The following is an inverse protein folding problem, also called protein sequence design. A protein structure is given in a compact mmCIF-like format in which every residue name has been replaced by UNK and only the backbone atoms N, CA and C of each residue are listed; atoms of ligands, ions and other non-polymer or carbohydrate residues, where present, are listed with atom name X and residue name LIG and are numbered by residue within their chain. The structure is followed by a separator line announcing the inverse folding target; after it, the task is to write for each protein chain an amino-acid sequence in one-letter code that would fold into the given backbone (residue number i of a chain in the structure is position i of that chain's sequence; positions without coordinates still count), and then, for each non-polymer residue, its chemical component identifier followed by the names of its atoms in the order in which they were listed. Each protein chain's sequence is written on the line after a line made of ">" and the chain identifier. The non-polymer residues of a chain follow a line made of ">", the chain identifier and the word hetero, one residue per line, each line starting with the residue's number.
data_IF_121317069185
#
_entry.id   IF_121317069185
#
_cell.length_a   1.000
_cell.length_b   1.000
_cell.length_c   1.000
_cell.angle_alpha   90.00
_cell.angle_beta   90.00
_cell.angle_gamma   90.00
#
_symmetry.space_group_name_H-M   'P 1'
#
loop_
_entity.id
_entity.type
_entity.pdbx_description
1 polymer ?
#
# COMPACT_ATOMS: atom_id res chain seq x y z
N UNK A 1 -12.39 12.73 14.81
CA UNK A 1 -12.84 11.76 13.97
C UNK A 1 -12.63 10.03 14.89
N UNK A 2 -13.82 9.78 14.29
CA UNK A 2 -14.12 8.02 15.15
C UNK A 2 -13.02 7.52 14.55
N UNK A 3 -12.63 6.37 15.13
CA UNK A 3 -11.17 5.65 15.29
C UNK A 3 -11.83 4.28 14.13
N UNK A 4 -11.05 3.81 13.09
CA UNK A 4 -11.51 2.79 12.52
C UNK A 4 -11.99 1.77 12.76
N UNK A 5 -11.13 1.37 13.65
CA UNK A 5 -11.53 -0.35 14.65
C UNK A 5 -13.12 0.07 15.25
N UNK A 6 -13.76 1.44 15.94
CA UNK A 6 -14.96 1.10 15.80
C UNK A 6 -15.73 1.41 14.94
N UNK A 7 -15.44 1.77 13.62
CA UNK A 7 -16.34 2.02 13.03
C UNK A 7 -16.58 0.59 11.81
N UNK A 8 -15.62 -0.25 12.16
CA UNK A 8 -15.61 -1.75 11.95
C UNK A 8 -16.22 -2.20 12.62
N UNK A 9 -16.48 -1.92 14.24
CA UNK A 9 -17.25 -3.01 15.03
C UNK A 9 -18.80 -2.13 14.79
N UNK A 10 -18.79 -1.60 14.19
CA UNK A 10 -20.24 -0.77 14.13
C UNK A 10 -20.61 -1.44 12.68
N UNK A 11 -19.56 -1.47 11.99
CA UNK A 11 -20.24 -2.26 10.09
C UNK A 11 -20.55 -3.49 10.38
N UNK A 12 -20.19 -4.18 11.46
CA UNK A 12 -19.92 -5.85 12.04
C UNK A 12 -21.25 -5.84 12.78
N UNK A 13 -21.83 -5.05 13.36
CA UNK A 13 -23.02 -5.25 13.68
C UNK A 13 -24.33 -4.70 12.62
N UNK A 14 -24.04 -4.27 11.07
CA UNK A 14 -25.54 -3.87 10.39
C UNK A 14 -24.68 -2.26 10.02
N UNK A 15 -24.54 -1.85 10.75
CA UNK A 15 -24.08 -0.27 10.01
C UNK A 15 -23.34 -0.19 9.23
N UNK A 16 -24.14 0.55 7.71
CA UNK A 16 -23.97 0.40 6.19
C UNK A 16 -22.75 1.64 6.72
N UNK A 17 -23.26 2.58 6.87
CA UNK A 17 -22.56 4.30 6.94
C UNK A 17 -21.04 3.98 7.13
N UNK A 18 -20.99 3.41 8.80
CA UNK A 18 -19.91 2.88 9.71
C UNK A 18 -18.84 2.46 8.42
N UNK A 19 -19.31 1.78 7.54
CA UNK A 19 -18.35 0.84 6.73
C UNK A 19 -18.22 2.08 5.35
N UNK A 20 -19.33 2.54 4.63
CA UNK A 20 -19.43 3.32 3.93
C UNK A 20 -17.75 4.14 4.35
N UNK A 21 -17.68 4.82 5.17
CA UNK A 21 -16.82 5.89 6.03
C UNK A 21 -15.46 5.01 5.86
N UNK A 22 -15.55 4.19 6.14
CA UNK A 22 -14.00 3.34 6.16
C UNK A 22 -13.72 3.05 4.09
N UNK A 23 -14.39 3.23 3.67
CA UNK A 23 -14.37 2.44 2.31
C UNK A 23 -13.93 4.46 1.75
N UNK A 24 -14.83 4.85 2.30
CA UNK A 24 -14.12 6.83 1.90
C UNK A 24 -12.96 6.96 2.14
N UNK A 25 -12.61 6.81 3.35
CA UNK A 25 -11.48 7.06 3.72
C UNK A 25 -10.25 6.38 3.85
N UNK A 26 -10.09 4.89 3.26
CA UNK A 26 -9.09 4.40 2.79
C UNK A 26 -9.26 3.90 1.21
N UNK A 27 -9.82 4.24 0.83
CA UNK A 27 -9.46 3.48 -0.71
C UNK A 27 -8.98 3.91 -1.83
N UNK A 28 -8.47 5.21 -1.66
CA UNK A 28 -7.49 6.14 -2.16
C UNK A 28 -6.26 5.70 -2.22
N UNK A 29 -6.11 5.69 -0.58
CA UNK A 29 -4.64 5.18 0.18
C UNK A 29 -4.69 3.65 -0.44
N UNK A 30 -5.46 3.11 -0.28
CA UNK A 30 -5.27 1.65 -0.74
C UNK A 30 -4.89 1.21 -2.13
N UNK A 31 -5.76 2.02 -3.24
CA UNK A 31 -5.29 2.23 -4.61
C UNK A 31 -3.59 2.21 -4.29
N UNK A 32 -3.40 3.49 -4.03
CA UNK A 32 -2.29 3.64 -4.10
C UNK A 32 -1.15 2.56 -3.52
N UNK A 33 -1.64 1.96 -2.80
CA UNK A 33 -0.68 0.81 -1.61
C UNK A 33 -0.42 -0.74 -2.89
N UNK A 34 -1.55 -0.93 -3.47
CA UNK A 34 -1.44 -2.00 -4.67
C UNK A 34 -0.72 -1.46 -5.43
N UNK A 35 -1.01 -0.22 -6.13
CA UNK A 35 -0.60 -0.17 -7.37
C UNK A 35 1.41 0.22 -7.12
N UNK A 36 1.74 0.00 -5.69
CA UNK A 36 2.51 -0.89 -5.91
C UNK A 36 3.36 -1.85 -6.21
N UNK A 37 2.64 -3.02 -6.39
CA UNK A 37 2.60 -4.28 -6.78
C UNK A 37 1.80 -4.42 -8.21
N UNK A 38 0.76 -4.10 -8.71
CA UNK A 38 0.20 -3.68 -10.24
C UNK A 38 0.82 -2.99 -11.28
N UNK A 39 0.35 -3.88 -12.13
CA UNK A 39 1.05 -3.40 -13.21
C UNK A 39 0.07 -1.89 -13.82
N UNK A 40 -0.74 -1.83 -13.46
CA UNK A 40 -1.67 -0.65 -13.76
C UNK A 40 -2.31 -0.24 -13.20
N UNK A 41 -3.46 0.97 -12.94
CA UNK A 41 -4.18 1.21 -11.85
C UNK A 41 -5.18 0.27 -12.00
N UNK A 42 -5.62 0.25 -13.33
CA UNK A 42 -7.32 -0.30 -12.93
C UNK A 42 -7.15 -1.53 -12.01
N UNK A 43 -5.80 -2.61 -12.41
CA UNK A 43 -5.69 -3.64 -12.04
C UNK A 43 -5.61 -3.45 -9.95
N UNK A 44 -4.91 -2.01 -9.75
CA UNK A 44 -5.14 -1.62 -8.41
C UNK A 44 -6.74 -1.31 -7.48
N UNK A 45 -6.95 -1.00 -8.23
CA UNK A 45 -8.55 -0.55 -8.31
C UNK A 45 -9.45 -1.50 -8.42
N UNK A 46 -9.60 -2.31 -9.08
CA UNK A 46 -10.10 -3.41 -9.18
C UNK A 46 -9.82 -4.70 -7.96
N UNK A 47 -8.59 -5.02 -7.21
CA UNK A 47 -7.97 -5.55 -6.68
C UNK A 47 -8.92 -4.86 -4.62
N UNK A 48 -8.33 -3.73 -4.91
CA UNK A 48 -8.63 -2.58 -3.66
C UNK A 48 -10.31 -2.97 -3.44
N UNK A 49 -11.48 -2.67 -4.78
CA UNK A 49 -12.44 -3.30 -4.58
C UNK A 49 -12.97 -4.41 -3.96
N UNK A 50 -12.52 -5.22 -4.73
CA UNK A 50 -12.73 -7.04 -3.96
C UNK A 50 -12.58 -7.14 -2.57
N UNK A 51 -11.38 -6.50 -2.19
CA UNK A 51 -10.54 -6.72 -0.92
C UNK A 51 -12.01 -5.92 0.14
N UNK A 52 -12.67 -4.64 -0.46
CA UNK A 52 -13.49 -4.03 0.09
C UNK A 52 -14.75 -4.72 0.31
N UNK A 53 -15.30 -5.46 -0.80
CA UNK A 53 -16.30 -6.07 -0.98
C UNK A 53 -16.03 -7.86 -0.01
N UNK A 54 -15.15 -8.53 -0.21
CA UNK A 54 -15.10 -9.41 0.32
C UNK A 54 -14.79 -9.02 2.32
N UNK A 55 -14.62 -8.19 2.49
CA UNK A 55 -14.29 -7.14 3.90
C UNK A 55 -15.83 -7.11 4.48
N UNK A 56 -16.68 -6.40 3.28
CA UNK A 56 -17.97 -6.36 3.92
C UNK A 56 -18.69 -7.71 4.35
N UNK A 57 -18.57 -8.36 3.18
CA UNK A 57 -19.07 -9.94 3.07
C UNK A 57 -18.61 -10.44 4.55
N UNK A 58 -17.65 -10.19 5.01
CA UNK A 58 -17.16 -10.75 6.35
C UNK A 58 -17.02 -10.24 7.27
N UNK A 59 -17.87 -9.37 7.10
CA UNK A 59 -17.39 -8.12 8.20
C UNK A 59 -18.00 -8.90 9.96
N UNK A 60 -18.83 -9.35 9.53
CA UNK A 60 -19.37 -10.47 11.06
C UNK A 60 -18.53 -11.28 11.74
N UNK A 61 -17.34 -11.45 10.92
CA UNK A 61 -16.37 -12.56 11.54
C UNK A 61 -15.12 -11.88 12.08
N UNK A 62 -15.30 -10.38 11.91
CA UNK A 62 -14.10 -9.33 12.27
C UNK A 62 -13.85 -9.44 13.35
N UNK A 63 -12.27 -9.50 13.94
CA UNK A 63 -12.39 -10.08 15.87
C UNK A 63 -11.34 -8.66 16.02
N UNK A 64 -11.64 -8.18 17.28
CA UNK A 64 -10.76 -7.04 17.49
C UNK A 64 -8.80 -7.35 17.81
N UNK A 65 -8.43 -8.32 17.29
CA UNK A 65 -7.13 -8.87 17.78
C UNK A 65 -6.17 -8.08 16.63
N UNK A 66 -6.45 -7.44 15.52
CA UNK A 66 -5.50 -6.07 14.95
C UNK A 66 -6.33 -4.65 14.39
N UNK A 67 -5.71 -4.02 14.25
CA UNK A 67 -5.86 -2.86 13.65
C UNK A 67 -6.49 -2.95 11.95
N UNK A 68 -7.87 -2.24 11.84
CA UNK A 68 -8.21 -2.38 10.54
C UNK A 68 -7.38 -2.08 9.31
N UNK A 69 -6.54 -1.21 9.37
CA UNK A 69 -5.72 -0.88 8.82
C UNK A 69 -4.63 -2.34 8.64
N UNK A 70 -4.15 -2.30 9.24
CA UNK A 70 -3.41 -3.79 9.26
C UNK A 70 -4.22 -4.91 8.85
N UNK A 71 -5.17 -4.91 9.10
CA UNK A 71 -5.91 -6.07 8.36
C UNK A 71 -5.84 -5.74 6.82
N UNK A 72 -6.75 -4.50 6.94
CA UNK A 72 -6.98 -4.22 4.78
C UNK A 72 -5.61 -3.96 4.40
N UNK A 73 -4.53 -3.49 4.30
CA UNK A 73 -3.40 -3.72 3.59
C UNK A 73 -2.95 -5.30 3.31
N UNK A 74 -2.93 -6.30 4.79
CA UNK A 74 -2.39 -7.27 4.44
C UNK A 74 -3.42 -8.46 3.61
N UNK A 75 -4.65 -8.00 3.54
CA UNK A 75 -5.68 -8.53 2.72
C UNK A 75 -5.09 -8.01 1.36
N UNK A 76 -4.84 -7.07 0.94
CA UNK A 76 -4.18 -6.03 -0.57
C UNK A 76 -3.39 -7.12 -0.81
N UNK A 77 -2.03 -6.81 -0.06
CA UNK A 77 -1.04 -7.71 0.08
C UNK A 77 -0.96 -8.96 -0.73
N UNK A 78 -1.49 -9.94 -0.14
CA UNK A 78 -1.86 -11.14 -0.74
C UNK A 78 -2.51 -11.21 -1.80
N UNK A 79 -3.55 -10.73 -1.91
CA UNK A 79 -4.70 -10.78 -3.30
C UNK A 79 -3.63 -10.33 -4.60
N UNK A 80 -3.04 -9.20 -4.14
CA UNK A 80 -1.78 -8.36 -5.31
C UNK A 80 -0.94 -9.83 -5.75
N UNK A 81 -0.34 -10.32 -4.51
CA UNK A 81 0.55 -11.51 -4.68
C UNK A 81 0.22 -12.97 -5.27
N UNK A 82 -0.88 -13.13 -5.01
CA UNK A 82 -1.70 -14.36 -5.66
C UNK A 82 -2.08 -13.60 -7.46
N UNK A 83 -2.79 -12.60 -7.07
CA UNK A 83 -3.02 -12.10 -8.71
C UNK A 83 -1.78 -12.05 -9.89
N UNK A 84 -0.69 -11.68 -9.39
CA UNK A 84 1.34 -12.25 -9.80
C UNK A 84 0.94 -12.88 -9.99
N UNK A 85 0.61 -14.36 -9.02
CA UNK A 85 1.14 -15.58 -9.32
C UNK A 85 0.34 -16.64 -10.46
N UNK A 86 -0.99 -15.72 -10.80
CA UNK A 86 -1.82 -16.07 -12.00
C UNK A 86 -1.80 -16.16 -12.91
N UNK A 87 -1.08 -14.63 -13.32
CA UNK A 87 -0.69 -13.94 -14.06
C UNK A 87 0.58 -14.39 -15.19
N UNK A 88 1.33 -14.72 -13.60
CA UNK A 88 2.32 -15.92 -14.63
C UNK A 88 2.71 -16.84 -15.05
N UNK A 89 1.39 -18.04 -14.95
CA UNK A 89 1.17 -18.96 -15.00
C UNK A 89 0.31 -19.19 -16.59
N UNK A 90 -0.38 -17.85 -17.02
CA UNK A 90 -0.46 -17.54 -18.54
C UNK A 90 0.66 -16.68 -19.20
N UNK A 91 1.24 -17.16 -20.24
CA UNK A 91 1.99 -16.17 -20.82
C UNK A 91 1.19 -15.81 -21.90
N UNK A 92 1.56 -14.07 -21.57
CA UNK A 92 1.11 -13.63 -22.55
C UNK A 92 1.21 -11.85 -21.60
N UNK A 93 2.04 -11.08 -22.04
CA UNK A 93 2.75 -9.80 -22.26
C UNK A 93 3.40 -9.35 -21.95
N UNK A 94 4.93 -9.20 -22.93
CA UNK A 94 5.66 -8.55 -22.97
C UNK A 94 6.62 -7.83 -21.87
N UNK A 95 7.76 -7.97 -21.86
CA UNK A 95 8.50 -7.26 -20.65
C UNK A 95 8.92 -5.66 -21.13
N UNK A 96 8.27 -5.32 -22.32
CA UNK A 96 8.10 -3.48 -22.19
C UNK A 96 7.85 -3.01 -21.58
N UNK A 97 6.25 -3.28 -21.68
CA UNK A 97 5.08 -2.23 -21.28
C UNK A 97 5.48 -1.75 -19.72
N UNK A 98 6.25 -2.20 -18.68
CA UNK A 98 6.30 -2.07 -17.08
C UNK A 98 6.77 -0.73 -16.90
N UNK A 99 7.41 -0.18 -18.04
CA UNK A 99 8.04 1.63 -17.18
C UNK A 99 6.92 2.37 -17.57
N UNK A 100 6.00 3.09 -18.07
CA UNK A 100 4.97 3.54 -18.29
C UNK A 100 4.03 4.01 -17.57
N UNK A 101 3.59 3.44 -16.46
CA UNK A 101 2.14 3.89 -15.68
C UNK A 101 2.71 4.44 -14.07
N UNK A 102 3.55 5.47 -14.21
CA UNK A 102 4.04 5.57 -12.79
C UNK A 102 3.60 6.97 -12.56
N UNK A 103 2.98 7.48 -13.87
CA UNK A 103 2.66 8.74 -14.07
C UNK A 103 1.53 9.29 -13.37
N UNK A 104 0.22 8.50 -13.80
CA UNK A 104 -0.87 8.65 -13.60
C UNK A 104 -2.04 8.71 -12.03
N UNK A 105 -0.96 8.59 -10.66
CA UNK A 105 -1.33 8.83 -9.45
C UNK A 105 -1.69 9.49 -8.48
N UNK A 106 -0.82 11.52 -9.08
CA UNK A 106 -0.53 12.44 -8.53
C UNK A 106 -1.77 13.36 -8.29
N UNK A 107 -2.49 13.78 -7.39
CA UNK A 107 -3.21 14.93 -7.23
C UNK A 107 -2.03 16.19 -8.03
N UNK A 108 -2.88 17.06 -9.02
CA UNK A 108 -2.53 17.70 -9.58
C UNK A 108 -1.94 19.40 -8.30
N UNK A 109 -0.80 19.55 -8.62
CA UNK A 109 -0.02 20.14 -8.02
C UNK A 109 0.91 21.19 -8.77
N UNK A 110 1.70 22.25 -8.32
CA UNK A 110 2.48 23.38 -9.18
C UNK A 110 3.60 23.29 -9.51
N UNK A 111 3.95 23.22 -10.35
CA UNK A 111 5.35 22.62 -11.47
C UNK A 111 6.90 22.42 -10.74
N UNK A 112 6.72 23.27 -9.24
CA UNK A 112 7.68 23.13 -8.86
C UNK A 112 7.98 22.15 -7.39
N UNK A 113 6.34 21.84 -6.79
CA UNK A 113 6.02 20.65 -6.16
C UNK A 113 6.02 19.51 -6.78
N UNK A 114 5.91 19.63 -8.45
CA UNK A 114 6.33 18.37 -9.43
C UNK A 114 6.53 17.69 -9.27
N UNK A 115 8.03 18.92 -9.97
CA UNK A 115 9.70 17.99 -9.68
C UNK A 115 9.87 17.76 -8.39
N UNK A 116 9.67 18.55 -7.48
CA UNK A 116 10.39 17.73 -5.97
C UNK A 116 9.70 16.83 -5.61
N UNK A 117 8.83 16.44 -6.29
CA UNK A 117 8.13 14.89 -5.74
C UNK A 117 8.36 13.86 -7.07
N UNK A 118 8.58 14.08 -8.39
CA UNK A 118 8.94 13.06 -9.21
C UNK A 118 10.52 12.87 -9.15
N UNK A 119 11.14 14.00 -8.36
CA UNK A 119 12.69 13.42 -7.64
C UNK A 119 12.58 12.56 -6.24
N UNK A 120 11.54 12.73 -5.50
CA UNK A 120 11.85 11.97 -4.37
C UNK A 120 10.83 10.59 -4.82
N UNK A 121 10.18 10.50 -5.74
CA UNK A 121 9.49 9.22 -6.47
C UNK A 121 10.26 8.31 -6.74
N UNK A 122 11.33 9.10 -8.05
CA UNK A 122 12.46 8.02 -8.74
C UNK A 122 14.03 7.57 -7.51
N UNK A 123 13.94 8.67 -6.64
CA UNK A 123 14.72 8.26 -5.60
C UNK A 123 14.36 6.89 -5.05
N UNK A 124 13.03 7.03 -4.37
CA UNK A 124 12.48 5.82 -3.90
C UNK A 124 11.71 4.62 -4.82
N UNK A 125 11.95 4.98 -5.81
CA UNK A 125 11.94 3.65 -7.47
C UNK A 125 12.95 2.83 -7.00
N UNK A 126 13.96 3.15 -6.86
CA UNK A 126 15.21 3.00 -7.28
C UNK A 126 15.49 1.94 -5.78
N UNK A 127 15.07 1.75 -4.60
CA UNK A 127 14.86 0.90 -3.39
C UNK A 127 14.40 -0.48 -3.84
N UNK A 128 15.07 -1.08 -3.05
CA UNK A 128 14.45 -2.93 -3.13
C UNK A 128 13.13 -2.60 -2.26
N UNK A 129 12.03 -3.78 -3.28
CA UNK A 129 10.84 -3.76 -3.12
C UNK A 129 10.06 -3.94 -1.72
N UNK A 130 10.67 -4.67 -0.92
CA UNK A 130 10.58 -4.60 0.72
C UNK A 130 11.16 -3.60 1.35
N UNK A 131 12.08 -2.43 0.88
CA UNK A 131 12.19 -1.18 1.72
C UNK A 131 11.36 -0.18 1.06
N UNK A 132 10.83 -0.21 0.17
CA UNK A 132 9.87 0.75 -0.81
C UNK A 132 8.54 0.60 0.21
N UNK A 133 7.77 -0.69 0.22
CA UNK A 133 6.63 -1.30 1.34
C UNK A 133 6.99 -0.95 2.73
N UNK A 134 7.91 -1.16 3.30
CA UNK A 134 8.08 -0.70 5.14
C UNK A 134 8.42 0.79 5.32
N UNK A 135 8.84 1.50 3.87
CA UNK A 135 8.36 3.26 4.16
C UNK A 135 7.64 3.61 3.95
N UNK A 136 6.63 3.35 3.14
CA UNK A 136 5.34 3.64 2.95
C UNK A 136 4.17 3.44 3.62
N UNK A 137 3.99 2.08 4.23
CA UNK A 137 3.48 1.85 5.91
C UNK A 137 3.76 2.69 7.09
N UNK A 138 5.45 2.91 6.99
CA UNK A 138 5.99 3.52 8.25
C UNK A 138 4.95 5.21 7.82
N UNK A 139 5.84 5.53 7.25
CA UNK A 139 5.75 6.90 7.13
C UNK A 139 4.55 7.70 6.29
N UNK A 140 4.05 6.92 5.55
CA UNK A 140 2.81 7.24 4.80
C UNK A 140 1.50 6.59 5.27
N UNK A 141 0.90 5.79 5.42
CA UNK A 141 0.02 5.17 6.56
C UNK A 141 0.09 5.06 7.85
N UNK A 142 1.33 5.71 8.58
CA UNK A 142 1.34 5.72 9.65
C UNK A 142 1.64 4.63 10.68
N UNK A 143 1.70 3.58 10.33
CA UNK A 143 1.80 2.40 11.04
C UNK A 143 2.65 1.99 11.92
N UNK A 144 2.90 1.68 12.90
CA UNK A 144 3.27 1.17 14.00
C UNK A 144 4.17 -0.18 13.69
N UNK A 145 5.46 -0.45 14.23
CA UNK A 145 5.90 -2.05 13.55
C UNK A 145 5.36 -3.33 13.29
N UNK A 146 4.29 -3.76 14.70
CA UNK A 146 3.53 -4.04 14.60
C UNK A 146 2.54 -4.58 13.64
N UNK A 147 1.79 -4.00 13.13
CA UNK A 147 1.17 -3.93 12.00
C UNK A 147 1.68 -3.60 11.07
N UNK A 148 2.98 -3.13 10.39
CA UNK A 148 3.53 -3.07 9.28
C UNK A 148 4.21 -4.78 9.32
N UNK A 149 4.67 -5.17 10.47
CA UNK A 149 4.88 -7.28 10.85
C UNK A 149 3.54 -7.72 10.07
N UNK A 150 2.68 -7.25 10.28
CA UNK A 150 1.85 -8.34 9.68
C UNK A 150 1.37 -8.42 9.12
N UNK A 151 1.30 -7.08 7.93
CA UNK A 151 1.19 -6.74 6.58
C UNK A 151 2.28 -7.09 5.97
N UNK A 152 3.93 -7.10 6.16
CA UNK A 152 4.30 -7.61 5.78
C UNK A 152 4.97 -9.45 5.69
N UNK A 153 4.26 -10.11 6.56
CA UNK A 153 4.17 -11.41 7.06
C UNK A 153 5.64 -11.76 8.02
N UNK A 154 6.04 -10.43 8.43
CA UNK A 154 7.46 -10.67 9.05
C UNK A 154 7.33 -10.12 11.01
N UNK A 155 8.52 -10.12 11.46
CA UNK A 155 8.85 -10.18 12.93
C UNK A 155 8.93 -8.31 13.00
N UNK A 156 8.70 -8.11 13.95
CA UNK A 156 8.87 -6.51 14.55
C UNK A 156 10.40 -6.52 14.39
N UNK A 157 11.32 -7.46 14.85
CA UNK A 157 12.81 -6.98 14.66
C UNK A 157 12.90 -6.99 13.25
N UNK A 158 12.65 -8.04 12.19
CA UNK A 158 13.04 -7.86 10.81
C UNK A 158 12.50 -6.53 10.23
N UNK A 159 10.94 -5.67 10.80
CA UNK A 159 10.75 -4.43 10.58
C UNK A 159 11.80 -3.54 10.64
N UNK A 160 12.23 -3.55 12.22
CA UNK A 160 12.68 -2.37 12.68
C UNK A 160 14.42 -2.56 11.74
N UNK A 161 14.73 -3.52 11.47
CA UNK A 161 16.24 -3.54 10.54
C UNK A 161 16.00 -3.44 9.06
N UNK A 162 14.52 -4.29 8.69
CA UNK A 162 14.37 -3.18 7.39
C UNK A 162 13.97 -1.62 7.16
N UNK A 163 13.49 -1.42 8.23
CA UNK A 163 13.07 0.09 8.40
C UNK A 163 14.94 1.10 8.54
N UNK A 164 15.45 0.46 8.83
CA UNK A 164 16.03 1.02 9.01
C UNK A 164 17.69 0.95 8.14
N UNK A 165 17.76 -0.30 7.39
CA UNK A 165 18.16 0.24 5.95
C UNK A 165 17.44 0.49 5.00
N UNK A 166 16.45 0.56 4.86
CA UNK A 166 15.75 1.52 4.16
C UNK A 166 15.90 3.19 4.34
N UNK A 167 15.97 3.14 5.55
CA UNK A 167 16.32 4.45 5.53
C UNK A 167 18.04 4.92 4.88
N UNK A 168 18.73 4.04 5.53
CA UNK A 168 20.16 4.54 4.98
C UNK A 168 20.66 3.81 3.58
N UNK A 169 19.62 3.40 2.56
CA UNK A 169 19.41 2.85 1.60
C UNK A 169 19.27 4.23 0.66
N UNK A 170 17.72 4.91 1.22
CA UNK A 170 17.27 6.10 0.92
C UNK A 170 18.50 7.28 0.68
N UNK A 171 19.18 7.56 2.37
CA UNK A 171 20.04 8.67 2.49
C UNK A 171 21.21 8.44 1.22
N UNK A 172 21.59 7.22 0.89
CA UNK A 172 22.44 7.04 -0.19
C UNK A 172 22.56 7.07 -1.22
N UNK A 173 20.79 7.00 -1.80
CA UNK A 173 20.35 7.52 -3.17
C UNK A 173 20.40 9.34 -3.37
N UNK A 174 19.90 9.44 -2.17
CA UNK A 174 19.72 11.30 -2.03
C UNK A 174 21.19 12.11 -2.27
N UNK A 175 22.16 11.51 -1.43
CA UNK A 175 24.07 11.47 -1.38
C UNK A 175 24.00 11.79 -2.83
N UNK A 176 24.08 10.39 -3.58
CA UNK A 176 24.83 10.48 -4.95
C UNK A 176 24.14 10.71 -5.64
N UNK A 177 22.98 11.86 -5.73
CA UNK A 177 22.26 12.75 -6.98
C UNK A 177 22.68 14.22 -6.26
N UNK A 178 23.59 14.78 -5.08
CA UNK A 178 23.93 15.79 -4.93
C UNK A 178 25.17 15.99 -5.18
N UNK A 179 25.40 14.83 -5.85
CA UNK A 179 27.05 15.11 -6.47
C UNK A 179 27.08 14.91 -7.64
N UNK A 180 26.24 14.71 -8.37
CA UNK A 180 26.15 14.61 -9.91
C UNK A 180 25.03 16.08 -10.22
#
# INVERSE_FOLDING_TARGET
>A
MEEDNLLMRRAANGDKEAFETLVLRHREHAVRFAARFTANRYDAEDIVQECFAKLYVRREQWKDGASFKAYLYTMIRNRCTDFFRLKREKPEVSEEELELISREGLPETTVLAREERERIFDTVSRLKPEYRTALYLFAYEQMNYREIAKVMGKTQAQIKITLHRARKSLKKQLLRRESE
#
